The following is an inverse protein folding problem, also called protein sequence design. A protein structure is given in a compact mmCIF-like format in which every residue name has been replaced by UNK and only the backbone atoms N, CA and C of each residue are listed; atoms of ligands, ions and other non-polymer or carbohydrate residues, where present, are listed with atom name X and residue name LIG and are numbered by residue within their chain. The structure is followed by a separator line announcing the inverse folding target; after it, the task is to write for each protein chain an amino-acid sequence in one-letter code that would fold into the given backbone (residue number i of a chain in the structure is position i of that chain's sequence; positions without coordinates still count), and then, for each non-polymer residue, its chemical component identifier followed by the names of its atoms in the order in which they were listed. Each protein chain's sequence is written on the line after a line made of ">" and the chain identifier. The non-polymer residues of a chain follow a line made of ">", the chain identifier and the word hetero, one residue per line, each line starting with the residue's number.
data_IF_249533691964
#
_entry.id   IF_249533691964
#
_cell.length_a   1.000
_cell.length_b   1.000
_cell.length_c   1.000
_cell.angle_alpha   90.00
_cell.angle_beta   90.00
_cell.angle_gamma   90.00
#
_symmetry.space_group_name_H-M   'P 1'
#
loop_
_entity.id
_entity.type
_entity.pdbx_description
1 polymer ?
#
# COMPACT_ATOMS: atom_id res chain seq x y z
N UNK A 1 56.31 -47.20 -0.58
CA UNK A 1 55.32 -47.94 -1.50
C UNK A 1 53.66 -47.69 -1.06
N UNK A 2 53.29 -46.87 -0.41
CA UNK A 2 51.50 -46.26 0.07
C UNK A 2 50.70 -45.97 -1.00
N UNK A 3 49.72 -46.15 -1.48
CA UNK A 3 48.80 -45.21 -1.90
C UNK A 3 48.28 -44.53 -0.98
N UNK A 4 47.95 -43.15 -1.51
CA UNK A 4 47.14 -42.52 -0.69
C UNK A 4 45.84 -41.63 -1.59
N UNK A 5 44.39 -42.12 -0.90
CA UNK A 5 43.33 -42.58 -1.73
C UNK A 5 42.75 -40.67 -1.32
N UNK A 6 42.32 -40.33 -2.33
CA UNK A 6 42.01 -38.80 -3.08
C UNK A 6 40.78 -39.00 -2.31
N UNK A 7 40.14 -38.70 -1.38
CA UNK A 7 38.25 -38.61 -1.16
C UNK A 7 37.81 -36.99 -1.84
N UNK A 8 37.31 -37.09 -2.93
CA UNK A 8 36.31 -35.97 -3.49
C UNK A 8 35.46 -35.40 -2.93
N UNK A 9 35.67 -34.58 -1.95
CA UNK A 9 34.26 -33.74 -1.43
C UNK A 9 33.65 -33.25 -2.49
N UNK A 10 32.40 -33.62 -2.68
CA UNK A 10 31.28 -32.86 -3.57
C UNK A 10 30.88 -31.49 -2.95
N UNK A 11 31.10 -30.84 -3.70
CA UNK A 11 30.36 -29.20 -2.48
C UNK A 11 28.43 -29.13 -3.43
N UNK A 12 27.95 -29.95 -2.43
CA UNK A 12 26.69 -29.48 -2.92
C UNK A 12 26.55 -27.82 -2.18
N UNK A 13 26.20 -27.32 -3.16
CA UNK A 13 25.66 -25.93 -3.31
C UNK A 13 24.21 -25.97 -3.64
N UNK A 14 23.91 -25.42 -2.10
CA UNK A 14 22.09 -25.75 -1.61
C UNK A 14 21.79 -24.11 -2.27
N UNK A 15 20.91 -23.71 -3.12
CA UNK A 15 20.34 -22.78 -3.32
C UNK A 15 18.92 -22.63 -2.23
N UNK A 16 19.33 -22.06 -1.18
CA UNK A 16 18.26 -21.57 0.06
C UNK A 16 17.43 -20.64 -0.95
N UNK A 17 16.69 -21.18 -1.45
CA UNK A 17 15.08 -19.99 -1.95
C UNK A 17 14.93 -18.57 -1.02
N UNK A 18 14.84 -17.73 -1.91
CA UNK A 18 14.51 -16.55 -1.60
C UNK A 18 13.48 -16.65 0.14
N UNK A 19 13.98 -16.19 0.63
CA UNK A 19 13.17 -15.98 2.43
C UNK A 19 11.81 -15.64 2.22
N UNK A 20 11.15 -15.99 2.57
CA UNK A 20 9.47 -15.73 2.55
C UNK A 20 9.48 -14.37 3.91
N UNK A 21 9.18 -13.52 2.68
CA UNK A 21 8.89 -12.08 3.34
C UNK A 21 7.82 -12.57 4.08
N UNK A 22 8.29 -12.09 5.54
CA UNK A 22 7.11 -12.40 6.75
C UNK A 22 6.10 -11.37 6.25
N UNK A 23 4.73 -11.10 5.96
CA UNK A 23 4.09 -10.25 5.40
C UNK A 23 3.53 -9.26 7.34
N UNK A 24 3.64 -8.70 7.34
CA UNK A 24 3.67 -7.55 8.37
C UNK A 24 2.14 -8.15 9.36
N UNK A 25 1.07 -8.26 9.04
CA UNK A 25 0.17 -8.93 9.01
C UNK A 25 0.35 -9.82 10.55
N UNK A 26 1.18 -10.91 10.33
CA UNK A 26 1.48 -11.80 11.67
C UNK A 26 2.21 -10.32 12.32
N UNK A 27 2.52 -9.51 12.51
CA UNK A 27 2.92 -8.60 13.83
C UNK A 27 2.08 -8.03 14.71
N UNK A 28 0.97 -7.70 14.01
CA UNK A 28 -0.42 -6.72 13.91
C UNK A 28 -0.89 -7.70 14.90
N UNK A 29 -1.69 -8.97 14.59
CA UNK A 29 -2.43 -10.01 15.07
C UNK A 29 -2.24 -10.57 16.72
N UNK A 30 -1.06 -10.10 17.55
CA UNK A 30 -1.00 -10.45 18.91
C UNK A 30 -1.35 -9.63 19.61
N UNK A 31 -2.63 -8.65 19.88
CA UNK A 31 -3.12 -7.83 20.82
C UNK A 31 -4.91 -8.17 20.66
N UNK A 32 -5.24 -8.73 21.07
CA UNK A 32 -6.56 -9.11 21.72
C UNK A 32 -6.95 -8.77 23.03
N UNK A 33 -7.48 -7.90 23.10
CA UNK A 33 -9.03 -7.99 24.46
C UNK A 33 -9.82 -7.17 24.23
N UNK A 34 -11.20 -7.84 24.39
CA UNK A 34 -12.39 -7.86 24.98
C UNK A 34 -13.26 -6.58 24.45
N UNK A 35 -14.76 -7.33 23.58
CA UNK A 35 -15.49 -6.79 22.94
C UNK A 35 -16.53 -6.39 23.75
N UNK A 36 -16.91 -5.22 24.01
CA UNK A 36 -18.20 -4.73 24.34
C UNK A 36 -19.32 -4.74 23.30
N UNK A 37 -20.90 -5.13 23.30
CA UNK A 37 -21.35 -4.85 22.42
C UNK A 37 -22.77 -4.01 22.86
N UNK A 38 -23.54 -3.37 21.83
CA UNK A 38 -24.54 -2.61 21.87
C UNK A 38 -24.52 -1.42 21.64
N UNK A 39 -25.37 -0.96 20.68
CA UNK A 39 -27.05 -1.24 19.84
C UNK A 39 -27.08 -0.93 18.34
N UNK A 40 -28.19 -1.61 17.71
CA UNK A 40 -28.48 -1.07 16.77
C UNK A 40 -29.03 0.52 16.50
N UNK A 41 -28.49 0.85 15.43
CA UNK A 41 -29.22 2.46 14.62
C UNK A 41 -29.21 1.98 13.16
N UNK A 42 -30.39 1.98 12.84
CA UNK A 42 -30.75 2.39 11.65
C UNK A 42 -30.21 3.28 10.68
N UNK A 43 -29.33 2.98 9.37
CA UNK A 43 -28.95 4.16 8.60
C UNK A 43 -29.68 4.49 7.95
N UNK A 44 -29.80 5.80 8.09
CA UNK A 44 -30.21 6.86 6.85
C UNK A 44 -29.35 7.35 5.75
N UNK A 45 -30.30 6.22 4.64
CA UNK A 45 -29.50 6.42 2.89
C UNK A 45 -29.76 7.76 2.94
N UNK A 46 -28.86 8.55 2.38
CA UNK A 46 -29.01 9.27 1.26
C UNK A 46 -28.00 9.23 -0.05
N UNK A 47 -29.56 8.82 -0.74
CA UNK A 47 -29.18 8.89 -2.09
C UNK A 47 -28.47 9.84 -3.21
N UNK A 48 -26.97 9.49 -3.36
CA UNK A 48 -26.28 10.07 -4.26
C UNK A 48 -26.86 10.27 -5.64
N UNK A 49 -27.15 10.99 -6.44
CA UNK A 49 -27.82 10.42 -7.84
C UNK A 49 -26.54 10.07 -8.35
N UNK A 50 -26.77 8.90 -9.11
CA UNK A 50 -25.85 8.41 -10.23
C UNK A 50 -25.88 9.40 -11.06
N UNK A 51 -24.38 9.82 -11.58
CA UNK A 51 -24.41 10.77 -12.83
C UNK A 51 -24.90 9.85 -14.18
N UNK A 52 -25.68 10.18 -15.28
CA UNK A 52 -25.99 9.25 -16.21
C UNK A 52 -24.91 9.51 -17.61
N UNK A 53 -23.97 8.19 -17.71
CA UNK A 53 -23.36 8.14 -18.59
C UNK A 53 -22.21 7.49 -18.63
N UNK A 54 -21.19 6.74 -17.37
CA UNK A 54 -20.04 6.61 -17.19
C UNK A 54 -20.72 4.76 -17.01
N UNK A 55 -20.73 4.37 -18.28
CA UNK A 55 -20.34 2.73 -17.97
C UNK A 55 -18.83 2.17 -17.95
N UNK A 56 -18.25 2.70 -17.62
CA UNK A 56 -16.84 2.38 -17.72
C UNK A 56 -16.54 1.52 -16.50
N UNK A 57 -17.47 1.14 -15.33
CA UNK A 57 -16.98 0.21 -14.86
C UNK A 57 -17.27 -0.93 -14.81
N UNK A 58 -18.51 -1.22 -16.13
CA UNK A 58 -18.74 -2.57 -16.24
C UNK A 58 -17.64 -3.09 -17.69
N UNK A 59 -17.17 -2.20 -18.44
CA UNK A 59 -15.76 -2.52 -18.68
C UNK A 59 -14.87 -3.38 -18.28
N UNK A 60 -14.33 -2.57 -16.99
CA UNK A 60 -13.80 -3.63 -15.84
C UNK A 60 -14.18 -4.43 -15.09
N UNK A 61 -15.39 -4.45 -15.35
CA UNK A 61 -15.87 -5.94 -14.96
C UNK A 61 -16.74 -5.90 -13.09
N UNK A 62 -16.85 -4.17 -13.07
CA UNK A 62 -17.50 -4.41 -11.78
C UNK A 62 -19.07 -4.01 -12.00
N UNK A 63 -19.59 -4.81 -10.69
CA UNK A 63 -21.21 -4.84 -11.24
C UNK A 63 -22.29 -3.08 -11.14
N UNK A 64 -21.43 -2.38 -10.45
CA UNK A 64 -22.14 -0.96 -10.21
C UNK A 64 -21.16 -0.17 -10.35
N UNK A 65 -21.26 1.26 -10.54
CA UNK A 65 -19.96 2.30 -10.31
C UNK A 65 -19.01 2.40 -9.11
N UNK A 66 -18.10 2.89 -8.90
CA UNK A 66 -17.17 2.79 -7.22
C UNK A 66 -17.85 4.31 -6.92
N UNK A 67 -17.98 3.90 -5.97
CA UNK A 67 -18.70 4.96 -4.95
C UNK A 67 -17.42 5.63 -4.31
N UNK A 68 -17.48 7.39 -4.29
CA UNK A 68 -16.23 7.38 -3.40
C UNK A 68 -16.41 8.47 -2.39
N UNK A 69 -15.99 8.21 -1.29
CA UNK A 69 -15.81 9.01 0.17
C UNK A 69 -15.68 10.49 -0.29
N UNK A 70 -16.53 11.55 0.05
CA UNK A 70 -16.08 12.96 0.06
C UNK A 70 -14.92 13.14 1.22
N UNK A 71 -14.57 14.45 0.67
CA UNK A 71 -13.17 14.60 1.78
C UNK A 71 -14.03 14.94 2.85
N UNK A 72 -13.54 14.59 3.70
CA UNK A 72 -14.10 15.00 5.15
C UNK A 72 -13.69 16.44 5.41
N UNK A 73 -15.32 17.47 6.02
CA UNK A 73 -14.72 18.79 6.34
C UNK A 73 -13.73 18.99 6.94
N UNK A 74 -13.16 18.07 8.08
CA UNK A 74 -12.09 18.20 8.84
C UNK A 74 -11.18 16.85 8.94
N UNK A 75 -9.99 16.61 9.01
CA UNK A 75 -9.21 15.46 8.76
C UNK A 75 -9.57 14.76 10.22
N UNK A 76 -9.72 13.79 10.28
CA UNK A 76 -9.72 12.69 11.57
C UNK A 76 -8.35 12.96 12.16
N UNK A 77 -8.46 13.36 13.72
CA UNK A 77 -7.60 13.14 14.29
C UNK A 77 -6.74 11.65 14.66
N UNK A 78 -5.84 11.96 14.47
CA UNK A 78 -4.87 10.93 13.68
C UNK A 78 -4.23 10.65 15.66
N UNK A 79 -3.43 9.13 15.80
CA UNK A 79 -2.43 8.88 16.98
C UNK A 79 -1.64 10.28 17.13
N UNK A 80 -0.92 10.64 18.26
CA UNK A 80 0.32 11.68 18.20
C UNK A 80 1.22 11.01 18.19
N UNK A 81 1.95 11.93 16.93
CA UNK A 81 3.38 11.47 16.95
C UNK A 81 4.19 11.99 18.25
N UNK A 82 5.56 10.81 18.92
CA UNK A 82 6.47 10.89 19.74
C UNK A 82 7.20 12.42 19.10
N UNK A 83 7.39 12.75 20.36
CA UNK A 83 8.53 13.92 19.59
C UNK A 83 9.98 13.62 19.16
N UNK A 84 9.87 14.45 17.04
CA UNK A 84 10.93 14.50 16.38
C UNK A 84 10.86 13.19 15.45
N UNK A 85 9.19 12.52 15.56
CA UNK A 85 8.99 10.92 14.86
C UNK A 85 7.93 11.68 13.66
N UNK A 86 7.69 10.99 13.13
CA UNK A 86 6.35 10.24 12.20
C UNK A 86 5.66 9.97 12.79
N UNK A 87 4.64 10.42 12.61
CA UNK A 87 3.15 9.74 12.44
C UNK A 87 2.88 8.35 12.26
N UNK A 88 2.64 7.29 12.77
CA UNK A 88 2.61 5.95 11.79
C UNK A 88 1.11 5.42 11.80
N UNK A 89 0.60 5.36 10.87
CA UNK A 89 -0.91 5.40 10.89
C UNK A 89 -1.20 3.95 9.97
N UNK A 90 -1.62 3.15 10.58
CA UNK A 90 -2.03 1.76 9.86
C UNK A 90 -3.89 1.69 9.60
N UNK A 91 -4.31 2.58 9.83
CA UNK A 91 -5.83 3.01 9.61
C UNK A 91 -6.21 4.27 10.17
N UNK A 92 -6.94 4.95 9.19
CA UNK A 92 -7.64 6.19 9.54
C UNK A 92 -8.53 5.83 10.50
N UNK A 93 -8.25 6.75 11.64
CA UNK A 93 -9.60 6.59 12.58
C UNK A 93 -10.87 7.85 12.39
N UNK A 94 -11.64 7.03 11.38
CA UNK A 94 -13.40 7.33 10.77
C UNK A 94 -13.94 6.67 11.74
N UNK A 95 -15.20 7.51 11.79
CA UNK A 95 -16.47 6.79 12.60
C UNK A 95 -16.93 5.52 12.17
N UNK A 96 -17.61 4.51 13.02
CA UNK A 96 -17.79 3.46 12.56
C UNK A 96 -18.77 3.18 11.57
N UNK A 97 -19.41 3.88 11.52
CA UNK A 97 -20.74 4.36 10.44
C UNK A 97 -20.10 4.76 8.80
N UNK A 98 -18.52 5.41 9.10
CA UNK A 98 -18.16 5.70 7.63
C UNK A 98 -17.36 4.85 7.24
N UNK A 99 -18.02 4.18 6.42
CA UNK A 99 -17.73 2.65 5.67
C UNK A 99 -16.65 3.24 3.84
N UNK A 100 -15.53 3.74 4.52
CA UNK A 100 -14.33 4.48 3.70
C UNK A 100 -12.72 3.52 3.77
N UNK A 101 -12.25 3.14 2.67
CA UNK A 101 -10.99 2.24 2.52
C UNK A 101 -9.86 3.50 1.74
N UNK A 102 -9.05 3.31 1.63
CA UNK A 102 -8.13 3.54 1.07
C UNK A 102 -7.00 2.30 0.14
N UNK A 103 -6.98 3.09 -1.06
CA UNK A 103 -6.33 2.10 -2.01
C UNK A 103 -5.14 2.53 -2.05
N UNK A 104 -3.60 1.48 -1.63
CA UNK A 104 -2.49 2.12 -1.70
C UNK A 104 -2.03 0.75 -2.30
N UNK A 105 -0.83 1.12 -3.13
CA UNK A 105 0.32 0.28 -3.98
C UNK A 105 1.48 0.20 -4.13
N UNK A 106 2.42 -0.56 -3.55
CA UNK A 106 4.19 -0.40 -3.34
C UNK A 106 4.46 -0.96 -4.60
N UNK A 107 6.19 -0.29 -4.42
CA UNK A 107 7.22 -1.35 -5.21
C UNK A 107 7.53 -0.36 -6.72
N UNK A 108 6.42 -0.62 -7.47
CA UNK A 108 6.38 -0.01 -8.40
C UNK A 108 7.15 -1.00 -9.85
N UNK A 109 6.67 -2.64 -9.27
CA UNK A 109 7.33 -3.53 -10.77
C UNK A 109 6.83 -3.22 -11.84
N UNK A 110 5.41 -3.47 -11.79
CA UNK A 110 4.60 -3.03 -12.99
C UNK A 110 4.29 -2.15 -13.89
N UNK A 111 4.28 -1.53 -14.98
CA UNK A 111 4.08 -1.06 -15.43
C UNK A 111 2.49 -1.57 -17.13
N UNK A 112 1.71 -2.12 -16.19
CA UNK A 112 0.56 -2.46 -17.58
C UNK A 112 -0.20 -1.36 -17.88
N UNK A 113 -0.50 -0.78 -19.84
CA UNK A 113 -0.53 0.29 -20.03
C UNK A 113 -1.92 -0.14 -19.96
N UNK A 114 -2.30 -1.38 -19.59
CA UNK A 114 -4.38 -1.31 -19.77
C UNK A 114 -4.96 -1.05 -17.87
N UNK A 115 -3.74 -1.00 -16.83
CA UNK A 115 -4.01 -0.76 -15.49
C UNK A 115 -4.28 1.00 -15.27
N UNK A 116 -3.33 1.80 -16.33
CA UNK A 116 -3.03 3.31 -16.26
C UNK A 116 -4.60 3.20 -16.97
N UNK A 117 -5.20 2.78 -18.26
CA UNK A 117 -6.59 3.17 -18.57
C UNK A 117 -7.81 2.94 -17.41
N UNK A 118 -7.73 1.49 -16.63
CA UNK A 118 -8.56 1.34 -15.65
C UNK A 118 -8.65 2.60 -14.99
N UNK A 119 -7.40 2.65 -14.14
CA UNK A 119 -7.39 3.94 -13.22
C UNK A 119 -7.84 4.87 -13.38
N UNK A 120 -7.19 5.94 -14.69
CA UNK A 120 -8.24 6.88 -15.52
C UNK A 120 -9.82 6.55 -15.67
N UNK A 121 -10.08 5.79 -16.39
CA UNK A 121 -11.40 5.20 -16.84
C UNK A 121 -12.53 5.02 -15.14
N UNK A 122 -12.30 4.34 -14.16
CA UNK A 122 -12.32 4.44 -13.04
C UNK A 122 -12.36 5.49 -12.12
N UNK A 123 -11.46 6.30 -12.19
CA UNK A 123 -10.79 7.42 -11.35
C UNK A 123 -10.27 7.53 -9.84
N UNK A 124 -9.18 6.42 -10.03
CA UNK A 124 -9.01 5.45 -8.74
C UNK A 124 -8.37 6.20 -8.21
N UNK A 125 -8.28 6.93 -7.20
CA UNK A 125 -7.07 7.29 -5.76
C UNK A 125 -6.18 7.14 -5.03
N UNK A 126 -5.55 6.76 -5.89
CA UNK A 126 -4.19 5.49 -5.53
C UNK A 126 -2.88 5.88 -4.89
N UNK A 127 -2.75 5.86 -3.54
CA UNK A 127 -1.35 6.41 -2.76
C UNK A 127 -0.23 5.07 -3.28
N UNK A 128 0.64 5.73 -4.22
CA UNK A 128 1.87 5.03 -4.79
C UNK A 128 2.85 4.86 -3.75
N UNK A 129 3.58 4.30 -3.29
CA UNK A 129 4.94 4.00 -2.59
C UNK A 129 5.94 3.63 -3.22
N UNK A 130 6.56 4.44 -3.81
CA UNK A 130 7.72 3.80 -4.92
C UNK A 130 8.89 4.02 -4.18
N UNK A 131 9.86 2.44 -4.73
CA UNK A 131 11.35 2.24 -4.83
C UNK A 131 11.91 2.41 -5.94
N UNK A 132 12.69 3.09 -5.76
CA UNK A 132 13.53 3.48 -6.98
C UNK A 132 14.21 2.77 -8.12
N UNK A 133 15.06 1.64 -7.60
CA UNK A 133 15.91 0.72 -8.25
C UNK A 133 14.67 0.44 -9.05
N UNK A 134 13.51 0.02 -8.72
CA UNK A 134 12.16 -1.00 -9.15
C UNK A 134 11.80 -0.08 -9.91
N UNK A 135 10.99 1.28 -9.53
CA UNK A 135 9.96 2.07 -10.74
C UNK A 135 10.64 2.87 -11.32
N UNK A 136 12.39 2.96 -11.28
CA UNK A 136 12.94 4.31 -11.90
C UNK A 136 13.48 3.73 -13.68
N UNK A 137 12.73 2.39 -13.73
CA UNK A 137 13.04 2.13 -15.05
C UNK A 137 11.78 2.95 -15.97
N UNK A 138 11.01 2.84 -15.26
CA UNK A 138 9.89 3.81 -16.44
C UNK A 138 9.07 5.14 -15.48
N UNK A 139 9.67 5.71 -14.78
CA UNK A 139 8.89 6.64 -13.88
C UNK A 139 8.02 7.87 -14.77
N UNK A 140 8.16 7.58 -15.53
CA UNK A 140 7.07 8.23 -16.73
C UNK A 140 5.48 7.75 -16.67
N UNK A 141 5.44 6.19 -16.01
CA UNK A 141 4.61 5.69 -16.07
C UNK A 141 3.28 6.04 -15.00
N UNK A 142 3.90 6.22 -13.52
CA UNK A 142 3.34 6.61 -11.61
C UNK A 142 3.26 8.17 -12.55
N UNK A 143 3.95 9.10 -13.28
CA UNK A 143 3.57 10.20 -13.55
C UNK A 143 2.08 10.48 -14.14
N UNK A 144 1.62 9.59 -15.29
CA UNK A 144 0.66 9.59 -16.34
C UNK A 144 -0.42 9.02 -14.74
N UNK A 145 -0.03 7.80 -13.79
CA UNK A 145 -1.26 7.33 -13.10
C UNK A 145 -1.75 8.95 -11.66
N UNK A 146 -0.49 9.61 -11.80
CA UNK A 146 -0.72 10.25 -10.89
C UNK A 146 -1.22 12.19 -11.14
N UNK A 147 -1.10 11.94 -12.74
CA UNK A 147 -2.06 12.99 -13.55
C UNK A 147 -2.88 12.66 -14.36
N UNK A 148 -3.74 11.72 -14.21
CA UNK A 148 -5.11 11.39 -14.42
C UNK A 148 -5.94 11.82 -13.90
N UNK A 149 -5.57 12.77 -13.02
CA UNK A 149 -6.99 13.35 -12.38
C UNK A 149 -8.08 12.82 -11.05
N UNK A 150 -7.75 11.69 -10.63
CA UNK A 150 -7.86 10.79 -10.21
C UNK A 150 -7.55 11.29 -8.15
N UNK A 151 -6.87 12.13 -8.17
CA UNK A 151 -6.34 12.60 -7.40
C UNK A 151 -4.73 11.43 -6.56
N UNK A 152 -4.70 10.61 -7.03
CA UNK A 152 -3.07 9.79 -7.04
C UNK A 152 -2.20 10.71 -6.66
N UNK A 153 -1.34 9.73 -5.75
CA UNK A 153 0.02 10.29 -5.64
C UNK A 153 1.02 9.26 -5.62
N UNK A 154 2.87 10.21 -5.40
CA UNK A 154 3.33 9.68 -5.02
C UNK A 154 4.23 9.49 -3.79
N UNK A 155 4.49 8.47 -3.37
CA UNK A 155 5.21 8.87 -1.80
C UNK A 155 6.62 7.91 -1.84
N UNK A 156 6.99 7.65 -1.01
CA UNK A 156 8.56 6.94 -0.58
C UNK A 156 8.51 5.65 0.12
N UNK A 157 9.04 4.65 -0.41
CA UNK A 157 9.35 3.57 -0.75
C UNK A 157 11.09 2.73 -0.75
N UNK A 158 11.88 3.73 -0.01
CA UNK A 158 13.09 3.54 -0.15
C UNK A 158 13.85 3.22 -1.47
N UNK A 159 15.34 3.52 -1.55
CA UNK A 159 15.59 3.09 -2.79
C UNK A 159 15.85 1.77 -3.16
N UNK A 160 16.03 1.03 -2.71
CA UNK A 160 16.18 -0.59 -2.81
C UNK A 160 15.62 -1.34 -2.20
N UNK A 161 14.33 -0.80 -1.40
CA UNK A 161 13.72 -1.87 -0.64
C UNK A 161 14.64 -2.97 0.69
N UNK A 162 15.49 -2.32 1.29
CA UNK A 162 15.51 -3.48 2.19
C UNK A 162 15.16 -3.35 3.28
N UNK A 163 14.72 -4.14 4.41
CA UNK A 163 14.56 -4.38 5.52
C UNK A 163 15.50 -3.48 6.12
N UNK A 164 14.85 -2.52 6.39
CA UNK A 164 15.46 -1.28 7.64
C UNK A 164 15.91 -1.69 8.65
N UNK A 165 15.34 -2.42 9.43
CA UNK A 165 15.39 -3.08 11.02
C UNK A 165 16.78 -3.22 10.89
N UNK A 166 17.12 -4.33 9.63
CA UNK A 166 18.93 -5.07 9.91
C UNK A 166 19.64 -3.93 9.74
N UNK A 167 19.46 -2.96 8.90
CA UNK A 167 20.45 -1.63 8.99
C UNK A 167 20.60 -0.65 9.95
N UNK A 168 22.08 0.08 10.24
CA UNK A 168 22.33 1.08 11.29
C UNK A 168 21.76 1.98 10.64
N UNK A 169 21.20 3.02 11.50
CA UNK A 169 20.82 4.27 11.40
C UNK A 169 21.15 5.12 10.11
N UNK A 170 22.35 5.28 9.60
CA UNK A 170 23.16 5.94 8.72
C UNK A 170 22.54 5.56 7.17
N UNK A 171 22.57 4.08 6.99
CA UNK A 171 22.18 3.52 5.61
C UNK A 171 20.71 3.54 5.52
N UNK A 172 20.05 3.67 7.24
CA UNK A 172 18.48 3.55 6.79
C UNK A 172 18.34 4.97 6.03
N UNK A 173 18.59 6.17 6.79
CA UNK A 173 18.94 7.62 6.39
C UNK A 173 18.83 7.66 4.70
N UNK A 174 19.84 6.82 4.47
CA UNK A 174 20.78 6.85 2.65
C UNK A 174 19.27 6.19 2.13
N UNK A 175 18.59 5.45 2.52
CA UNK A 175 17.67 4.50 1.86
C UNK A 175 16.47 5.64 1.82
N UNK A 176 16.16 6.41 2.70
CA UNK A 176 15.24 6.65 2.65
C UNK A 176 15.25 8.25 2.20
N UNK A 177 15.99 9.18 2.18
CA UNK A 177 16.57 10.43 1.95
C UNK A 177 17.08 10.71 0.51
N UNK A 178 17.84 9.19 -0.17
CA UNK A 178 18.21 9.17 -1.05
C UNK A 178 17.03 8.83 -2.07
N UNK A 179 16.14 8.64 -1.57
CA UNK A 179 14.40 7.86 -2.16
C UNK A 179 13.62 9.68 -2.37
N UNK A 180 13.79 10.12 -1.69
CA UNK A 180 13.30 11.59 -1.47
C UNK A 180 13.89 12.67 -2.46
N UNK A 181 15.43 12.32 -2.36
CA UNK A 181 15.97 13.57 -3.79
C UNK A 181 15.57 12.80 -5.20
N UNK A 182 15.76 11.65 -4.96
CA UNK A 182 15.36 10.92 -6.56
C UNK A 182 13.75 11.53 -6.76
N UNK A 183 12.86 11.28 -5.69
CA UNK A 183 11.37 11.75 -6.23
C UNK A 183 10.97 13.18 -6.54
N UNK A 184 11.78 13.87 -5.79
CA UNK A 184 11.94 15.85 -5.85
C UNK A 184 12.50 16.21 -7.01
N UNK A 185 13.44 15.25 -7.56
CA UNK A 185 14.19 15.59 -8.76
C UNK A 185 13.25 15.30 -9.77
N UNK A 186 12.37 14.16 -9.97
CA UNK A 186 12.11 13.73 -11.34
C UNK A 186 10.22 13.99 -11.14
N UNK A 187 9.64 14.62 -10.16
CA UNK A 187 8.30 14.90 -9.90
C UNK A 187 8.06 16.31 -9.34
N UNK A 188 9.36 17.41 -8.92
CA UNK A 188 9.20 18.11 -8.52
C UNK A 188 8.70 18.64 -7.20
N UNK A 189 8.14 17.71 -6.44
CA UNK A 189 7.46 17.52 -5.40
C UNK A 189 8.56 16.62 -4.28
N UNK A 190 8.72 16.77 -2.98
CA UNK A 190 9.02 15.59 -1.67
C UNK A 190 8.07 15.58 -1.21
N UNK A 191 7.85 13.75 -1.39
CA UNK A 191 6.28 13.69 -0.40
C UNK A 191 6.66 13.63 0.80
N UNK A 192 5.58 13.63 1.75
CA UNK A 192 6.02 13.94 3.35
C UNK A 192 5.45 12.03 4.25
N UNK A 193 5.14 11.54 2.74
CA UNK A 193 4.65 9.93 3.88
C UNK A 193 5.66 9.20 2.62
N UNK A 194 5.59 8.06 3.47
CA UNK A 194 7.12 6.87 3.89
C UNK A 194 5.97 5.88 3.64
N UNK A 195 6.86 4.74 3.42
CA UNK A 195 5.97 3.47 3.78
C UNK A 195 7.09 2.74 3.90
N UNK A 196 7.93 1.88 5.12
CA UNK A 196 8.81 1.15 5.27
C UNK A 196 8.93 -0.01 4.40
N UNK A 197 9.82 -0.88 3.37
CA UNK A 197 9.61 -1.97 3.43
C UNK A 197 9.03 -3.18 4.16
N UNK A 198 8.42 -3.96 3.94
CA UNK A 198 7.78 -4.88 4.93
C UNK A 198 7.40 -4.28 5.81
N UNK A 199 6.56 -2.87 6.01
CA UNK A 199 6.41 -2.62 7.12
C UNK A 199 7.16 -2.77 8.16
N UNK A 200 8.90 -3.35 8.08
CA UNK A 200 9.59 -3.36 8.80
C UNK A 200 10.09 -2.27 9.59
N UNK A 201 10.23 -1.88 10.54
CA UNK A 201 10.64 -0.38 11.25
C UNK A 201 11.12 -0.67 12.56
N UNK A 202 12.06 0.12 13.20
CA UNK A 202 12.57 0.64 14.52
C UNK A 202 12.30 2.21 14.89
N UNK A 203 12.85 1.80 15.96
CA UNK A 203 13.37 3.81 16.45
C UNK A 203 14.63 4.60 15.42
N UNK A 204 15.26 3.76 14.98
CA UNK A 204 16.03 4.74 14.17
C UNK A 204 15.39 5.23 12.62
N UNK A 205 14.69 4.11 12.06
CA UNK A 205 13.62 4.59 11.25
C UNK A 205 12.92 5.64 11.57
N UNK A 206 12.27 5.29 12.34
CA UNK A 206 11.49 6.53 12.56
C UNK A 206 12.49 7.95 12.65
N UNK A 207 13.55 7.93 13.08
CA UNK A 207 14.56 8.92 13.28
C UNK A 207 14.99 9.48 11.75
N UNK A 208 15.25 8.04 11.04
CA UNK A 208 15.68 8.51 9.77
C UNK A 208 14.64 9.31 9.07
N UNK A 209 13.32 8.85 9.33
CA UNK A 209 12.00 9.49 7.86
C UNK A 209 12.25 10.62 8.48
N UNK A 210 11.95 10.91 10.06
CA UNK A 210 11.87 12.09 10.16
C UNK A 210 13.16 13.61 9.53
N UNK A 211 13.80 12.70 10.05
CA UNK A 211 15.17 13.57 9.25
C UNK A 211 15.42 13.55 7.67
N UNK A 212 14.65 12.97 7.08
CA UNK A 212 14.21 12.94 5.42
C UNK A 212 12.55 14.11 5.25
N UNK A 213 12.22 14.75 6.21
CA UNK A 213 11.22 15.33 6.08
C UNK A 213 10.22 14.80 6.05
N UNK A 214 9.78 13.12 6.40
CA UNK A 214 9.12 12.48 6.63
C UNK A 214 8.28 12.76 7.85
N UNK A 215 6.38 13.06 7.84
CA UNK A 215 5.84 13.13 8.73
C UNK A 215 4.90 12.28 9.00
N UNK A 216 4.56 11.38 8.38
CA UNK A 216 3.70 10.28 8.27
C UNK A 216 4.06 9.05 7.76
N UNK A 217 4.14 7.86 8.50
CA UNK A 217 4.31 6.23 8.08
C UNK A 217 3.61 5.16 7.79
N UNK A 218 3.11 5.07 6.98
CA UNK A 218 1.93 4.31 6.45
C UNK A 218 1.92 3.10 5.97
N UNK A 219 1.36 2.78 7.26
CA UNK A 219 1.27 0.73 7.35
C UNK A 219 -0.07 0.36 6.28
N UNK A 220 -0.88 -0.66 7.04
CA UNK A 220 -2.09 -1.30 6.50
C UNK A 220 -2.51 -2.31 7.02
N UNK A 221 -3.69 -2.62 7.23
CA UNK A 221 -4.63 -3.59 8.12
C UNK A 221 -5.24 -4.82 7.00
N UNK A 222 -5.33 -4.06 5.78
CA UNK A 222 -5.39 -5.57 4.99
C UNK A 222 -4.65 -5.29 3.57
N UNK A 223 -4.31 -6.23 3.37
CA UNK A 223 -3.15 -6.91 1.91
C UNK A 223 -4.08 -7.50 0.94
N UNK A 224 -4.08 -7.03 -0.28
CA UNK A 224 -5.04 -7.72 -1.11
C UNK A 224 -3.33 -8.53 -1.80
N UNK A 225 -3.86 -9.99 -2.03
CA UNK A 225 -3.04 -10.97 -2.66
C UNK A 225 -3.67 -11.11 -3.91
N UNK A 226 -3.49 -12.13 -4.38
CA UNK A 226 -3.66 -12.55 -6.01
C UNK A 226 -5.60 -12.52 -6.10
N UNK A 227 -6.11 -12.89 -5.22
CA UNK A 227 -7.67 -13.57 -5.31
C UNK A 227 -8.63 -12.91 -4.22
N UNK A 228 -7.70 -12.26 -3.25
CA UNK A 228 -8.35 -12.59 -1.85
C UNK A 228 -7.69 -11.57 -0.94
N UNK A 229 -8.49 -10.85 -0.10
CA UNK A 229 -7.76 -9.98 1.25
C UNK A 229 -7.29 -10.71 2.01
N UNK A 230 -6.22 -10.66 2.84
CA UNK A 230 -5.61 -11.01 4.05
C UNK A 230 -5.70 -9.95 4.78
N UNK A 231 -6.58 -9.85 5.77
CA UNK A 231 -6.78 -9.07 7.06
C UNK A 231 -5.64 -9.16 7.92
N UNK A 232 -4.94 -7.67 8.58
CA UNK A 232 -4.80 -7.95 9.97
C UNK A 232 -5.57 -8.46 11.43
N UNK A 233 -7.06 -8.47 11.33
CA UNK A 233 -7.93 -8.57 12.35
C UNK A 233 -8.98 -9.21 11.36
N UNK A 234 -10.03 -9.82 12.17
CA UNK A 234 -10.88 -10.88 11.79
C UNK A 234 -10.75 -11.36 9.71
N UNK A 235 -12.25 -10.95 9.35
CA UNK A 235 -12.44 -11.30 8.45
C UNK A 235 -13.29 -10.61 7.21
N UNK A 236 -13.35 -9.81 7.71
CA UNK A 236 -13.54 -8.33 6.79
C UNK A 236 -12.99 -6.79 6.72
N UNK A 237 -13.46 -5.99 6.14
CA UNK A 237 -12.92 -4.48 5.84
C UNK A 237 -13.54 -3.85 7.28
N UNK A 238 -13.14 -3.20 7.86
CA UNK A 238 -13.57 -1.99 9.03
C UNK A 238 -13.24 -0.64 8.14
N UNK A 239 -13.87 0.20 8.55
CA UNK A 239 -13.73 1.87 8.21
C UNK A 239 -12.52 2.35 9.09
N UNK A 240 -11.77 3.00 7.90
CA UNK A 240 -10.94 3.53 7.64
C UNK A 240 -9.57 2.21 7.29
N UNK A 241 -10.00 1.32 6.85
CA UNK A 241 -8.52 0.21 6.41
C UNK A 241 -7.88 1.25 5.42
N UNK A 242 -6.69 0.87 5.22
CA UNK A 242 -5.10 0.90 4.37
C UNK A 242 -5.16 -0.36 3.35
N UNK A 243 -5.58 -0.36 2.50
CA UNK A 243 -5.54 -1.55 1.76
C UNK A 243 -4.38 -1.74 0.81
N UNK A 244 -3.28 -2.27 1.31
CA UNK A 244 -2.27 -2.58 0.35
C UNK A 244 -2.18 -3.58 -0.45
N UNK A 245 -1.54 -3.36 -1.76
CA UNK A 245 -1.70 -3.90 -3.32
C UNK A 245 -0.09 -3.48 -3.64
N UNK A 246 0.15 -4.12 -4.57
CA UNK A 246 1.55 -4.44 -4.99
C UNK A 246 1.22 -3.51 -6.68
N UNK A 247 2.06 -3.24 -7.07
CA UNK A 247 2.23 -3.28 -9.15
C UNK A 247 3.15 -4.61 -9.48
N UNK A 248 2.31 -5.19 -9.77
CA UNK A 248 3.29 -7.11 -9.27
C UNK A 248 2.42 -7.29 -11.22
N UNK A 249 2.94 -8.13 -11.98
CA UNK A 249 3.07 -8.66 -13.54
C UNK A 249 2.57 -9.99 -13.17
N UNK A 250 1.66 -11.06 -14.10
CA UNK A 250 0.99 -12.09 -14.11
C UNK A 250 2.73 -12.95 -13.97
N UNK A 251 3.94 -13.24 -13.94
CA UNK A 251 4.67 -13.46 -13.50
C UNK A 251 4.77 -14.12 -12.19
N UNK A 252 4.62 -12.47 -10.96
CA UNK A 252 4.24 -12.96 -9.44
C UNK A 252 2.62 -13.43 -9.26
N UNK A 253 1.68 -12.72 -9.92
CA UNK A 253 0.12 -13.13 -9.67
C UNK A 253 -0.34 -14.18 -10.78
N UNK A 254 0.38 -15.41 -10.29
CA UNK A 254 0.27 -16.74 -11.02
C UNK A 254 -0.37 -16.69 -12.16
N UNK A 255 -0.08 -15.87 -13.26
CA UNK A 255 -1.12 -15.71 -14.38
C UNK A 255 -1.54 -14.83 -14.87
N UNK A 256 -2.42 -13.85 -13.23
CA UNK A 256 -3.41 -12.95 -12.98
C UNK A 256 -2.41 -11.55 -13.69
N UNK A 257 -3.32 -10.53 -14.38
CA UNK A 257 -2.84 -8.93 -14.51
C UNK A 257 -3.14 -8.36 -13.66
N UNK A 258 -2.37 -7.22 -13.38
CA UNK A 258 -2.54 -6.25 -12.35
C UNK A 258 -3.74 -5.69 -12.35
N UNK A 259 -4.59 -5.68 -13.75
CA UNK A 259 -6.23 -5.60 -14.01
C UNK A 259 -6.62 -6.21 -13.32
N UNK A 260 -7.24 -7.86 -13.47
CA UNK A 260 -7.89 -8.95 -13.01
C UNK A 260 -7.65 -8.72 -11.48
N UNK A 261 -6.38 -8.60 -10.41
CA UNK A 261 -6.25 -8.45 -9.03
C UNK A 261 -7.13 -7.09 -9.01
N UNK A 262 -6.73 -6.15 -9.47
CA UNK A 262 -7.35 -4.62 -8.61
C UNK A 262 -9.12 -4.73 -9.14
N UNK A 263 -9.60 -5.57 -10.24
CA UNK A 263 -10.67 -5.84 -10.59
C UNK A 263 -11.62 -6.69 -9.10
N UNK A 264 -11.05 -7.53 -8.85
CA UNK A 264 -11.17 -8.31 -7.40
C UNK A 264 -11.18 -7.85 -6.55
N UNK A 265 -10.28 -6.86 -6.36
CA UNK A 265 -10.32 -5.93 -4.97
C UNK A 265 -11.40 -4.82 -4.92
N UNK A 266 -11.50 -4.39 -6.08
CA UNK A 266 -13.03 -3.39 -5.79
C UNK A 266 -14.20 -4.15 -5.89
N UNK A 267 -14.61 -5.26 -6.43
CA UNK A 267 -15.41 -5.86 -6.28
C UNK A 267 -15.74 -6.69 -4.90
N UNK A 268 -14.79 -6.62 -4.53
CA UNK A 268 -14.65 -7.05 -2.62
C UNK A 268 -15.07 -6.09 -1.55
N UNK A 269 -14.67 -4.66 -2.02
CA UNK A 269 -14.90 -3.31 -1.64
C UNK A 269 -16.39 -2.98 -1.49
N UNK A 270 -16.67 -3.13 -3.12
CA UNK A 270 -18.50 -3.13 -3.27
C UNK A 270 -19.56 -3.98 -2.46
N UNK A 271 -19.12 -5.44 -2.54
CA UNK A 271 -19.24 -6.70 -1.88
C UNK A 271 -19.63 -5.79 0.01
N UNK A 272 -18.68 -5.64 0.14
CA UNK A 272 -18.66 -5.29 1.88
C UNK A 272 -19.33 -3.47 2.16
N UNK A 273 -19.85 -3.18 0.66
CA UNK A 273 -20.30 -1.82 1.25
C UNK A 273 -19.45 -0.47 1.51
N UNK A 274 -18.49 -0.87 1.05
CA UNK A 274 -17.26 0.39 1.36
C UNK A 274 -17.39 1.28 0.21
N UNK A 275 -16.60 2.60 0.22
CA UNK A 275 -16.62 3.26 -0.38
C UNK A 275 -15.15 3.75 -0.91
N UNK A 276 -14.31 3.99 -1.93
CA UNK A 276 -12.86 4.56 -2.12
C UNK A 276 -12.12 5.63 -1.47
N UNK A 277 -11.55 6.00 -0.59
CA UNK A 277 -11.42 7.39 -0.27
C UNK A 277 -9.81 7.70 -1.12
N UNK A 278 -9.82 9.37 -1.25
CA UNK A 278 -8.33 9.36 -1.36
C UNK A 278 -7.63 9.93 -0.40
N UNK A 279 -6.56 9.13 0.23
CA UNK A 279 -5.81 8.90 1.62
C UNK A 279 -5.05 10.15 1.72
N UNK A 280 -4.89 11.20 1.30
CA UNK A 280 -4.01 12.37 1.42
C UNK A 280 -5.40 13.06 1.72
N UNK A 281 -6.66 13.07 1.54
CA UNK A 281 -7.51 13.98 2.23
C UNK A 281 -7.48 13.82 3.95
N UNK A 282 -7.39 12.27 4.01
CA UNK A 282 -7.44 12.12 5.85
C UNK A 282 -6.44 11.80 6.75
N UNK A 283 -5.03 12.46 5.97
CA UNK A 283 -3.87 12.32 6.17
C UNK A 283 -3.23 13.86 6.70
#
# INVERSE_FOLDING_TARGET
>A
LTAGTLAAGALALSLTGCGNSVDPIERLGRKTTEAQQSPTATPSQSATAAVPGDEAYKKWGLKSPLEFAPKPAQKPALPPAAPGKPQVVDRIPVPPTDKVVFLTFDDGAEKDPEFLKMAADLKLPISMFLTDNIASSDYGYFEKLRDNGSGSTINNHTLTHPNLRTLPLAAQKKEICGQQEHLEKRFGTKPVRFRPPYGNYNDDTLKAAAECGISQMVLWRVSMQINNFQYAEGSALKPGDIILAHFRGPSELKGSTEVQMTTRMLQRIQEQGYRVGRLEDYL
#
